data_IF_880015515290
#
_entry.id   IF_880015515290
#
_cell.length_a   1.000
_cell.length_b   1.000
_cell.length_c   1.000
_cell.angle_alpha   90.00
_cell.angle_beta   90.00
_cell.angle_gamma   90.00
#
_symmetry.space_group_name_H-M   'P 1'
#
loop_
_entity.id
_entity.type
_entity.pdbx_description
1 polymer ?
#
# COMPACT_ATOMS: atom_id res chain seq x y z
N UNK A 1 -49.21 2.76 11.78
CA UNK A 1 -48.69 3.67 10.75
C UNK A 1 -47.11 3.44 11.06
N UNK A 2 -46.56 2.40 10.06
CA UNK A 2 -45.27 2.22 9.94
C UNK A 2 -44.43 2.93 9.03
N UNK A 3 -43.63 3.42 9.81
CA UNK A 3 -42.94 4.49 9.09
C UNK A 3 -41.83 3.55 8.38
N UNK A 4 -41.75 3.14 6.94
CA UNK A 4 -40.64 2.81 6.58
C UNK A 4 -39.31 3.78 6.41
N UNK A 5 -38.40 3.23 7.73
CA UNK A 5 -37.21 4.30 7.12
C UNK A 5 -36.58 3.61 5.95
N UNK A 6 -36.51 4.25 5.14
CA UNK A 6 -35.46 4.23 3.86
C UNK A 6 -34.14 4.18 4.46
N UNK A 7 -33.85 2.85 4.15
CA UNK A 7 -32.32 2.21 4.34
C UNK A 7 -31.71 3.14 3.52
N UNK A 8 -30.80 4.34 3.59
CA UNK A 8 -29.93 4.76 2.63
C UNK A 8 -28.82 3.62 2.23
N UNK A 9 -28.74 3.21 0.57
CA UNK A 9 -28.05 2.73 0.04
C UNK A 9 -26.49 3.19 -0.22
N UNK A 10 -26.08 4.22 0.64
CA UNK A 10 -25.02 4.89 -0.06
C UNK A 10 -23.84 4.40 1.08
N UNK A 11 -23.05 3.93 0.40
CA UNK A 11 -21.55 3.19 1.18
C UNK A 11 -21.38 4.86 1.77
N UNK A 12 -20.77 4.78 2.88
CA UNK A 12 -20.42 5.64 3.86
C UNK A 12 -19.08 5.78 2.88
N UNK A 13 -18.73 7.21 3.66
CA UNK A 13 -17.24 7.82 2.97
C UNK A 13 -15.76 6.89 3.12
N UNK A 14 -16.43 6.61 4.52
CA UNK A 14 -15.25 5.46 5.25
C UNK A 14 -14.62 4.22 4.05
N UNK A 15 -15.92 3.46 4.23
CA UNK A 15 -16.06 2.40 3.78
C UNK A 15 -15.68 2.52 1.93
N UNK A 16 -15.24 3.71 1.13
CA UNK A 16 -14.91 3.43 -0.15
C UNK A 16 -13.54 4.13 -0.14
N UNK A 17 -13.09 5.06 0.90
CA UNK A 17 -11.52 5.40 1.52
C UNK A 17 -11.08 3.43 1.53
N UNK A 18 -11.78 3.43 2.57
CA UNK A 18 -11.04 1.89 2.65
C UNK A 18 -10.64 0.82 1.43
N UNK A 19 -11.73 0.69 0.79
CA UNK A 19 -11.64 0.12 -0.68
C UNK A 19 -10.76 0.64 -1.68
N UNK A 20 -10.25 1.95 -2.07
CA UNK A 20 -9.03 2.78 -2.63
C UNK A 20 -7.76 2.28 -2.08
N UNK A 21 -7.88 2.31 -0.56
CA UNK A 21 -6.96 2.39 -0.36
C UNK A 21 -6.36 0.60 -0.76
N UNK A 22 -7.35 -0.48 -0.30
CA UNK A 22 -7.49 -1.86 -0.53
C UNK A 22 -6.80 -1.87 -2.23
N UNK A 23 -6.92 -1.63 -2.80
CA UNK A 23 -7.34 -1.51 -4.68
C UNK A 23 -6.04 -0.99 -4.77
N UNK A 24 -5.51 -0.13 -4.01
CA UNK A 24 -3.84 0.39 -4.53
C UNK A 24 -2.74 -0.53 -3.91
N UNK A 25 -3.23 -1.33 -2.73
CA UNK A 25 -2.58 -2.37 -2.02
C UNK A 25 -2.26 -4.03 -3.04
N UNK A 26 -3.24 -3.42 -3.64
CA UNK A 26 -3.66 -5.18 -4.84
C UNK A 26 -2.78 -4.38 -6.06
N UNK A 27 -2.89 -3.72 -6.79
CA UNK A 27 -1.94 -2.92 -7.34
C UNK A 27 -0.56 -2.71 -7.23
N UNK A 28 -0.02 -2.38 -5.69
CA UNK A 28 1.22 -2.27 -5.68
C UNK A 28 1.48 -3.80 -5.41
N UNK A 29 1.03 -4.46 -4.84
CA UNK A 29 1.45 -6.25 -4.84
C UNK A 29 1.39 -6.92 -6.16
N UNK A 30 0.68 -6.84 -7.43
CA UNK A 30 0.53 -7.02 -8.93
C UNK A 30 2.03 -6.15 -9.02
N UNK A 31 2.52 -5.55 -8.90
CA UNK A 31 3.33 -4.25 -9.62
C UNK A 31 5.03 -4.96 -8.87
N UNK A 32 4.89 -5.32 -7.32
CA UNK A 32 5.81 -6.35 -6.84
C UNK A 32 6.12 -7.71 -7.46
N UNK A 33 5.25 -8.63 -7.54
CA UNK A 33 5.33 -9.65 -8.25
C UNK A 33 5.58 -9.51 -9.74
N UNK A 34 5.12 -8.53 -10.53
CA UNK A 34 5.76 -8.79 -11.64
C UNK A 34 7.25 -8.48 -11.96
N UNK A 35 7.63 -7.90 -10.78
CA UNK A 35 9.68 -7.71 -10.52
C UNK A 35 10.36 -8.58 -9.81
N UNK A 36 10.05 -9.10 -9.45
CA UNK A 36 10.13 -10.40 -8.65
C UNK A 36 11.07 -11.24 -9.56
N UNK A 37 11.32 -12.02 -10.73
CA UNK A 37 11.92 -12.88 -11.30
C UNK A 37 13.29 -12.10 -11.58
N UNK A 38 13.36 -10.68 -11.65
CA UNK A 38 14.32 -9.70 -11.88
C UNK A 38 15.17 -9.39 -10.80
N UNK A 39 15.34 -9.90 -9.61
CA UNK A 39 15.87 -9.97 -8.50
C UNK A 39 16.15 -11.38 -7.84
N UNK A 40 17.60 -11.23 -6.90
CA UNK A 40 17.78 -12.37 -6.39
C UNK A 40 16.83 -12.96 -5.22
N UNK A 41 16.37 -14.41 -5.14
CA UNK A 41 15.25 -14.99 -4.00
C UNK A 41 14.59 -14.02 -4.28
N UNK A 42 14.12 -13.49 -5.35
CA UNK A 42 12.73 -12.30 -5.70
C UNK A 42 12.64 -11.40 -4.64
N UNK A 43 13.53 -10.81 -3.83
CA UNK A 43 13.28 -10.05 -2.78
C UNK A 43 13.48 -8.33 -3.56
N UNK A 44 12.75 -7.86 -4.26
CA UNK A 44 12.64 -6.62 -5.07
C UNK A 44 12.88 -5.19 -3.40
N UNK A 45 13.78 -4.38 -4.06
CA UNK A 45 14.38 -3.28 -3.50
C UNK A 45 12.98 -2.42 -3.06
N UNK A 46 12.80 -2.06 -2.58
CA UNK A 46 11.45 -0.97 -1.85
C UNK A 46 12.17 0.21 -1.91
N UNK A 47 12.90 1.14 -2.95
CA UNK A 47 13.23 1.89 -3.25
C UNK A 47 12.83 1.95 -4.78
N UNK A 48 13.53 0.74 -5.21
CA UNK A 48 13.01 0.68 -6.73
C UNK A 48 11.33 0.40 -6.87
N UNK A 49 10.18 -0.07 -5.81
CA UNK A 49 9.03 0.30 -5.62
C UNK A 49 8.21 1.33 -5.93
N UNK A 50 9.06 2.19 -5.06
CA UNK A 50 8.68 3.69 -4.69
C UNK A 50 9.16 4.29 -5.64
N UNK A 51 10.25 4.42 -6.08
CA UNK A 51 10.46 5.48 -7.28
C UNK A 51 9.41 5.37 -8.92
N UNK A 52 8.97 3.81 -8.62
CA UNK A 52 8.17 3.29 -9.88
C UNK A 52 7.17 3.36 -10.19
N UNK A 53 6.69 3.69 -9.03
CA UNK A 53 5.13 3.98 -8.95
C UNK A 53 4.52 5.67 -8.09
N UNK A 54 5.71 6.22 -7.82
CA UNK A 54 5.82 7.50 -7.51
C UNK A 54 4.85 7.60 -6.15
N UNK A 55 5.66 6.57 -5.45
CA UNK A 55 5.15 6.75 -3.59
C UNK A 55 5.23 7.57 -2.72
N UNK A 56 6.33 7.99 -3.55
CA UNK A 56 7.13 9.68 -2.34
C UNK A 56 6.36 10.41 -2.65
N UNK A 57 5.35 10.85 -1.64
CA UNK A 57 4.76 12.25 -1.31
C UNK A 57 4.58 13.16 -0.66
N UNK A 58 4.44 14.47 -0.18
CA UNK A 58 4.88 15.48 0.38
C UNK A 58 3.48 14.97 1.12
N UNK A 59 3.85 14.81 2.61
CA UNK A 59 2.75 14.07 3.21
C UNK A 59 1.91 15.21 4.42
N UNK A 60 2.27 16.52 4.63
CA UNK A 60 1.86 17.11 5.40
C UNK A 60 0.67 18.44 4.64
N UNK A 61 -0.27 19.08 4.58
CA UNK A 61 -0.73 19.65 4.31
C UNK A 61 0.03 21.49 3.50
N UNK A 62 -0.27 22.06 3.17
CA UNK A 62 0.19 23.27 2.40
C UNK A 62 0.97 23.75 3.46
N UNK A 63 -0.19 24.33 4.35
CA UNK A 63 0.44 25.64 5.43
C UNK A 63 0.97 24.64 6.72
N UNK A 64 1.52 23.41 6.58
CA UNK A 64 2.31 22.89 7.74
C UNK A 64 3.69 22.77 7.85
N UNK A 65 4.50 22.27 8.16
CA UNK A 65 6.19 22.71 8.09
C UNK A 65 6.52 20.79 7.27
N UNK A 66 6.91 20.95 6.23
CA UNK A 66 7.29 20.15 5.45
C UNK A 66 8.79 19.40 5.43
N UNK A 67 9.53 17.88 5.54
CA UNK A 67 10.62 17.84 5.75
C UNK A 67 10.84 16.57 4.29
N UNK A 68 10.59 17.20 2.70
CA UNK A 68 10.43 16.22 2.00
C UNK A 68 9.32 15.29 1.57
N UNK A 69 9.66 14.70 0.59
CA UNK A 69 8.91 13.52 -0.04
C UNK A 69 9.20 12.50 1.35
N UNK A 70 8.06 11.54 1.68
CA UNK A 70 8.21 10.28 2.61
C UNK A 70 7.20 9.13 1.79
N UNK A 71 7.68 7.92 2.02
CA UNK A 71 7.17 6.68 1.52
C UNK A 71 6.35 6.61 2.36
N UNK A 72 5.54 7.02 3.05
CA UNK A 72 4.49 6.95 4.02
C UNK A 72 3.30 6.00 3.42
N UNK A 73 2.67 6.17 1.78
CA UNK A 73 1.68 5.19 1.15
C UNK A 73 2.37 4.00 0.81
N UNK A 74 3.65 3.82 0.39
CA UNK A 74 4.23 2.59 0.61
C UNK A 74 3.95 1.86 1.72
N UNK A 75 4.70 2.51 2.74
CA UNK A 75 4.63 1.61 4.29
C UNK A 75 3.32 1.39 4.51
N UNK A 76 2.15 2.19 4.59
CA UNK A 76 0.66 2.17 4.84
C UNK A 76 0.27 0.90 4.01
N UNK A 77 0.09 0.85 2.72
CA UNK A 77 -0.13 -0.38 1.71
C UNK A 77 0.55 -1.93 2.03
N UNK A 78 2.57 -1.43 2.03
CA UNK A 78 2.94 -3.05 2.34
C UNK A 78 2.64 -3.44 3.77
N UNK A 79 2.29 -2.79 4.80
CA UNK A 79 1.62 -3.29 5.98
C UNK A 79 0.23 -3.68 5.81
N UNK A 80 -0.76 -2.99 5.46
CA UNK A 80 -2.16 -3.89 5.07
C UNK A 80 -1.91 -5.36 4.53
N UNK A 81 -0.77 -5.22 3.24
CA UNK A 81 -0.72 -6.71 3.05
C UNK A 81 0.23 -7.80 3.63
N UNK A 82 1.07 -7.15 4.63
CA UNK A 82 1.86 -7.81 5.52
C UNK A 82 0.93 -8.66 6.44
N UNK A 83 -0.26 -7.86 6.91
CA UNK A 83 -1.56 -8.23 7.58
C UNK A 83 -2.22 -9.18 7.19
N UNK A 84 -2.43 -9.01 5.69
CA UNK A 84 -3.32 -9.96 5.38
C UNK A 84 -2.23 -11.11 4.60
N UNK A 85 -0.95 -11.43 4.85
CA UNK A 85 -0.49 -12.86 4.61
C UNK A 85 -0.07 -12.65 3.50
N UNK A 86 0.02 -11.60 2.79
CA UNK A 86 0.19 -11.33 1.42
C UNK A 86 1.74 -10.75 0.50
N UNK A 87 2.06 -10.24 1.42
CA UNK A 87 3.44 -9.56 1.19
C UNK A 87 4.29 -10.21 2.48
N UNK A 88 5.71 -10.40 1.96
CA UNK A 88 6.91 -10.12 3.00
C UNK A 88 7.55 -9.03 2.91
N UNK A 89 8.30 -8.50 4.44
CA UNK A 89 9.22 -7.12 4.25
C UNK A 89 10.55 -7.88 4.85
N UNK A 90 11.86 -7.25 4.10
CA UNK A 90 12.70 -7.19 5.16
C UNK A 90 14.21 -6.37 5.29
N UNK A 91 14.42 -5.95 5.84
CA UNK A 91 15.87 -4.85 6.09
C UNK A 91 16.93 -5.63 6.02
N UNK A 92 17.97 -5.01 5.27
CA UNK A 92 19.22 -5.45 5.54
C UNK A 92 20.83 -4.16 5.62
N UNK A 93 20.82 -3.82 6.65
CA UNK A 93 21.86 -2.70 6.96
C UNK A 93 20.32 -1.17 6.61
N UNK A 94 20.62 -0.62 5.78
CA UNK A 94 20.16 1.07 5.48
C UNK A 94 19.11 0.15 4.15
N UNK A 95 18.79 -0.67 3.51
CA UNK A 95 18.60 -1.43 2.52
C UNK A 95 17.07 -2.16 2.90
N UNK A 96 15.81 -2.32 2.18
CA UNK A 96 14.57 -2.54 2.67
C UNK A 96 14.30 -3.33 1.54
N UNK A 97 13.34 -4.27 1.45
CA UNK A 97 13.36 -4.96 0.57
C UNK A 97 11.81 -5.88 0.63
N UNK A 98 10.89 -6.16 -0.45
CA UNK A 98 9.55 -6.91 -0.02
C UNK A 98 9.66 -7.73 -1.18
N UNK A 99 8.80 -9.07 -0.78
CA UNK A 99 8.36 -9.63 -2.04
C UNK A 99 7.15 -10.36 -1.51
N UNK A 100 6.09 -10.88 -2.75
CA UNK A 100 5.05 -11.66 -2.39
C UNK A 100 5.34 -12.72 -1.02
N UNK A 101 4.23 -13.07 -0.42
CA UNK A 101 4.35 -14.18 0.11
C UNK A 101 3.71 -15.52 -0.71
N UNK A 102 4.41 -16.24 -0.83
CA UNK A 102 3.63 -17.78 -0.76
C UNK A 102 2.59 -18.69 -0.94
N UNK A 103 1.26 -18.44 -1.45
CA UNK A 103 -0.04 -19.09 -0.98
C UNK A 103 0.40 -20.42 -0.13
N UNK A 104 0.24 -20.49 1.29
CA UNK A 104 0.55 -21.46 1.68
C UNK A 104 -0.42 -22.55 1.32
#
# INVERSE_FOLDING_TARGET
>A
ALGSKRFSTTMDHRTQIHAHIQDAADDLLIFVRSCENDYPERWVPTVHVKDALELNFVATPKQGRQYGPKGWLFAILARLLEDQGSLEHKKVGSRSFCRSRAAA
#
